data_IF_436194656292
#
_entry.id   IF_436194656292
#
_cell.length_a   1.000
_cell.length_b   1.000
_cell.length_c   1.000
_cell.angle_alpha   90.00
_cell.angle_beta   90.00
_cell.angle_gamma   90.00
#
_symmetry.space_group_name_H-M   'P 1'
#
loop_
_entity.id
_entity.type
_entity.pdbx_description
1 polymer ?
#
# COMPACT_ATOMS: atom_id res chain seq x y z
N UNK A 1 -5.58 27.76 -2.71
CA UNK A 1 -5.48 28.12 -4.33
C UNK A 1 -4.41 28.44 -4.45
N UNK A 2 -3.23 27.36 -4.69
CA UNK A 2 -1.76 26.95 -4.83
C UNK A 2 -1.69 26.73 -6.37
N UNK A 3 -1.27 27.58 -6.89
CA UNK A 3 -0.85 27.67 -8.67
C UNK A 3 -0.14 26.36 -9.01
N UNK A 4 -0.42 25.40 -10.01
CA UNK A 4 0.26 24.51 -10.82
C UNK A 4 1.25 25.06 -11.77
N UNK A 5 2.32 24.49 -11.77
CA UNK A 5 3.35 25.15 -12.19
C UNK A 5 3.60 24.27 -13.65
N UNK A 6 3.44 24.89 -14.72
CA UNK A 6 3.32 24.35 -16.13
C UNK A 6 4.89 24.43 -16.29
N UNK A 7 5.75 23.52 -16.85
CA UNK A 7 7.37 23.45 -17.37
C UNK A 7 6.88 22.75 -18.58
N UNK A 8 7.57 23.11 -19.89
CA UNK A 8 7.32 23.00 -21.62
C UNK A 8 7.85 21.36 -21.78
N UNK A 9 7.16 20.55 -22.53
CA UNK A 9 7.58 19.38 -23.07
C UNK A 9 8.46 19.79 -24.39
N UNK A 10 10.15 19.22 -23.79
CA UNK A 10 11.04 19.15 -25.08
C UNK A 10 10.68 17.68 -25.47
N UNK A 11 10.34 17.83 -26.58
CA UNK A 11 10.27 16.34 -27.34
C UNK A 11 11.58 15.65 -27.44
N UNK A 12 11.75 14.28 -27.10
CA UNK A 12 12.76 13.29 -27.81
C UNK A 12 11.82 12.19 -28.06
N UNK A 13 11.74 12.12 -29.23
CA UNK A 13 11.05 10.50 -29.84
C UNK A 13 12.43 10.30 -30.66
N UNK A 14 12.04 9.23 -29.82
CA UNK A 14 13.03 7.88 -30.36
C UNK A 14 12.46 6.58 -30.51
N UNK A 15 12.81 5.82 -31.09
CA UNK A 15 11.94 4.25 -31.26
C UNK A 15 12.08 3.61 -29.60
N UNK A 16 11.24 3.48 -28.88
CA UNK A 16 11.13 2.50 -27.56
C UNK A 16 10.18 1.48 -27.76
N UNK A 17 10.30 0.39 -28.97
CA UNK A 17 9.30 -0.86 -28.86
C UNK A 17 10.21 -1.38 -27.79
N UNK A 18 10.80 -0.77 -26.20
CA UNK A 18 10.04 -2.08 -25.40
C UNK A 18 9.06 -1.23 -24.92
N UNK A 19 7.77 -2.53 -24.90
CA UNK A 19 6.45 -2.53 -24.17
C UNK A 19 6.52 -1.61 -22.43
N UNK A 20 6.01 -0.25 -22.65
CA UNK A 20 6.25 0.14 -21.35
C UNK A 20 5.33 -0.68 -20.16
N UNK A 21 5.86 -0.51 -19.05
CA UNK A 21 5.34 -1.82 -18.38
C UNK A 21 3.76 -1.11 -17.99
N UNK A 22 2.82 -2.35 -18.34
CA UNK A 22 1.65 -1.89 -18.04
C UNK A 22 1.27 -1.84 -16.29
N UNK A 23 0.83 -0.48 -16.29
CA UNK A 23 0.03 -0.70 -15.04
C UNK A 23 -1.10 -1.35 -14.83
N UNK A 24 -1.14 -2.32 -13.27
CA UNK A 24 -2.15 -3.31 -13.51
C UNK A 24 -3.46 -2.44 -12.83
N UNK A 25 -4.65 -2.81 -13.36
CA UNK A 25 -5.69 -2.52 -12.62
C UNK A 25 -6.08 -2.13 -11.25
N UNK A 26 -6.56 -1.53 -10.67
CA UNK A 26 -6.18 -1.08 -9.43
C UNK A 26 -4.93 -0.98 -8.66
N UNK A 27 -3.74 -0.44 -9.36
CA UNK A 27 -2.21 -0.54 -8.83
C UNK A 27 -2.39 1.12 -8.13
N UNK A 28 -1.58 0.90 -6.69
CA UNK A 28 -1.18 2.50 -6.09
C UNK A 28 -0.56 3.32 -6.91
N UNK A 29 -0.97 4.49 -7.00
CA UNK A 29 -0.87 6.01 -8.20
C UNK A 29 0.68 6.36 -7.76
N UNK A 30 0.95 6.00 -6.39
CA UNK A 30 2.96 6.95 -5.94
C UNK A 30 3.94 5.86 -5.62
N UNK A 31 3.27 4.28 -6.55
CA UNK A 31 4.24 2.97 -6.56
C UNK A 31 4.58 2.69 -8.23
N UNK A 32 5.65 2.86 -8.61
CA UNK A 32 5.95 2.51 -10.32
C UNK A 32 5.65 0.87 -10.32
N UNK A 33 5.04 0.86 -11.99
CA UNK A 33 4.55 -0.86 -11.97
C UNK A 33 5.64 -1.55 -12.10
N UNK A 34 5.22 -2.71 -11.65
CA UNK A 34 6.55 -4.39 -12.39
C UNK A 34 7.26 -3.77 -13.28
N UNK A 35 9.05 -4.21 -12.74
CA UNK A 35 9.93 -4.25 -13.96
C UNK A 35 10.22 -2.87 -14.17
N UNK A 36 10.11 -1.94 -13.54
CA UNK A 36 10.62 -0.22 -13.04
C UNK A 36 12.07 -0.64 -11.84
N UNK A 37 13.06 -0.08 -12.47
CA UNK A 37 14.01 0.40 -11.68
C UNK A 37 13.24 0.89 -10.18
N UNK A 38 12.73 1.67 -9.94
CA UNK A 38 11.59 2.18 -8.79
C UNK A 38 11.13 1.20 -7.96
N UNK A 39 10.47 0.37 -8.93
CA UNK A 39 9.66 -0.25 -8.54
C UNK A 39 9.35 -0.84 -6.33
N UNK A 40 10.71 -1.45 -6.41
CA UNK A 40 10.62 -1.87 -5.23
C UNK A 40 11.07 -0.89 -4.22
N UNK A 41 11.74 0.02 -4.38
CA UNK A 41 11.75 1.52 -3.64
C UNK A 41 11.15 1.74 -2.85
N UNK A 42 10.06 2.31 -4.04
CA UNK A 42 8.89 2.72 -3.94
C UNK A 42 7.80 2.31 -2.88
N UNK A 43 7.60 0.69 -3.56
CA UNK A 43 6.95 -0.43 -2.96
C UNK A 43 6.84 -0.11 -1.34
N UNK A 44 8.18 -0.55 -0.95
CA UNK A 44 8.41 -0.48 0.24
C UNK A 44 8.44 0.49 1.26
N UNK A 45 8.48 1.66 0.84
CA UNK A 45 8.21 3.11 1.69
C UNK A 45 6.80 3.24 1.63
N UNK A 46 6.10 3.00 0.52
CA UNK A 46 4.27 3.40 0.37
C UNK A 46 3.99 2.41 1.37
N UNK A 47 4.55 1.08 1.66
CA UNK A 47 4.01 -0.24 2.48
C UNK A 47 4.79 0.23 3.81
N UNK A 48 5.62 0.55 4.29
CA UNK A 48 5.92 1.20 5.66
C UNK A 48 4.82 2.41 6.10
N UNK A 49 4.42 3.08 5.12
CA UNK A 49 3.57 4.29 4.94
C UNK A 49 1.98 3.62 5.51
N UNK A 50 1.95 2.55 5.21
CA UNK A 50 0.45 1.55 5.35
C UNK A 50 0.85 0.48 6.92
N UNK A 51 2.39 0.57 6.99
CA UNK A 51 2.61 -0.38 8.54
C UNK A 51 2.30 0.43 9.67
N UNK A 52 2.62 -0.51 11.00
CA UNK A 52 2.79 0.05 12.11
C UNK A 52 3.97 0.83 12.47
N UNK A 53 4.22 1.93 12.81
CA UNK A 53 5.73 2.53 12.28
C UNK A 53 7.11 1.87 13.39
N UNK A 54 6.67 1.01 14.00
CA UNK A 54 7.55 -0.06 15.03
C UNK A 54 8.04 -1.48 13.63
N UNK A 55 7.27 -1.02 13.11
CA UNK A 55 8.01 -2.23 11.68
C UNK A 55 9.22 -1.65 11.27
N UNK A 56 9.55 -0.11 11.06
CA UNK A 56 10.39 0.44 10.74
C UNK A 56 11.76 -0.09 11.65
N UNK A 57 11.77 -0.46 11.99
CA UNK A 57 13.17 -0.67 13.07
C UNK A 57 13.18 -2.14 12.44
N UNK A 58 12.46 -3.07 12.18
CA UNK A 58 13.05 -4.70 11.79
C UNK A 58 13.50 -4.78 10.59
N UNK A 59 15.32 -4.99 10.83
CA UNK A 59 16.20 -5.23 9.20
C UNK A 59 15.27 -6.21 8.32
N UNK A 60 14.78 -7.08 8.94
CA UNK A 60 14.44 -8.30 8.24
C UNK A 60 13.13 -7.40 7.31
N UNK A 61 12.83 -6.87 7.49
CA UNK A 61 10.96 -6.05 6.52
C UNK A 61 11.99 -5.24 5.76
N UNK A 62 13.14 -4.62 6.03
CA UNK A 62 13.56 -3.96 5.08
C UNK A 62 14.41 -5.29 3.70
N UNK A 63 14.73 -5.88 4.32
CA UNK A 63 15.30 -7.02 3.32
C UNK A 63 14.41 -7.94 2.59
N UNK A 64 13.10 -7.85 2.82
CA UNK A 64 12.26 -8.83 2.65
C UNK A 64 11.17 -7.85 2.03
N UNK A 65 10.70 -7.09 1.45
CA UNK A 65 9.35 -6.41 1.05
C UNK A 65 8.20 -7.46 0.72
N UNK A 66 8.27 -8.79 0.16
CA UNK A 66 7.27 -9.62 0.13
C UNK A 66 6.47 -9.89 1.38
N UNK A 67 7.73 -10.28 2.28
CA UNK A 67 7.07 -10.04 3.75
C UNK A 67 6.61 -8.91 4.66
N UNK A 68 6.91 -7.99 3.95
CA UNK A 68 6.25 -6.88 4.85
C UNK A 68 5.21 -6.60 3.70
N UNK A 69 5.01 -6.89 2.67
CA UNK A 69 3.62 -6.55 1.86
C UNK A 69 2.29 -7.36 2.76
N UNK A 70 2.87 -9.21 2.99
CA UNK A 70 2.11 -9.98 3.88
C UNK A 70 1.86 -9.67 4.64
N UNK A 71 2.76 -8.74 5.80
CA UNK A 71 2.25 -8.35 7.12
C UNK A 71 1.09 -7.33 7.00
N UNK A 72 1.68 -5.61 5.94
CA UNK A 72 0.46 -4.85 6.09
C UNK A 72 -0.90 -5.11 5.80
N UNK A 73 -0.94 -6.57 4.81
CA UNK A 73 -1.82 -7.18 4.00
C UNK A 73 -2.83 -7.81 5.58
N UNK A 74 -2.29 -8.12 6.19
CA UNK A 74 -2.68 -9.06 7.66
C UNK A 74 -3.38 -8.08 8.50
N UNK A 75 -2.39 -6.82 8.35
CA UNK A 75 -2.83 -6.02 9.81
C UNK A 75 -4.22 -4.99 9.18
N UNK A 76 -4.18 -4.76 7.88
CA UNK A 76 -5.57 -4.07 7.24
C UNK A 76 -6.45 -4.61 7.23
N UNK A 77 -6.47 -6.55 7.24
CA UNK A 77 -7.42 -7.47 7.36
C UNK A 77 -7.91 -7.59 8.70
N UNK A 78 -6.88 -7.12 9.78
CA UNK A 78 -7.35 -7.34 10.96
C UNK A 78 -8.61 -5.75 11.34
N UNK A 79 -7.79 -4.75 11.06
CA UNK A 79 -8.37 -3.53 11.45
C UNK A 79 -9.74 -3.31 9.92
N UNK A 80 -10.10 -3.71 8.61
CA UNK A 80 -11.41 -4.00 8.55
C UNK A 80 -12.32 -4.74 9.35
N UNK A 81 -11.73 -6.14 10.42
CA UNK A 81 -12.46 -6.99 10.96
C UNK A 81 -13.18 -6.49 12.21
N UNK A 82 -12.20 -5.48 12.88
CA UNK A 82 -12.05 -4.68 13.65
C UNK A 82 -13.29 -4.02 13.79
N UNK A 83 -13.02 -3.09 12.68
CA UNK A 83 -14.14 -1.85 12.16
C UNK A 83 -15.56 -2.31 12.03
N UNK A 84 -15.54 -3.46 11.44
CA UNK A 84 -16.73 -3.94 10.53
C UNK A 84 -17.46 -4.86 12.27
N UNK A 85 -17.22 -5.41 13.33
CA UNK A 85 -17.45 -5.50 14.33
C UNK A 85 -17.80 -4.49 15.12
N UNK A 86 -17.54 -3.33 14.72
CA UNK A 86 -17.45 -1.96 16.39
C UNK A 86 -18.41 -1.59 15.45
N UNK A 87 -19.21 -1.31 14.24
CA UNK A 87 -20.35 -0.74 14.05
C UNK A 87 -21.32 -0.37 15.07
N UNK A 88 -21.53 -0.92 15.75
CA UNK A 88 -22.77 -0.63 16.97
C UNK A 88 -22.11 -0.34 18.01
N UNK A 89 -21.30 -1.47 18.35
CA UNK A 89 -20.61 -1.39 20.13
C UNK A 89 -19.68 0.13 20.17
N UNK A 90 -18.97 0.26 19.50
CA UNK A 90 -18.10 1.78 19.54
C UNK A 90 -19.31 2.88 20.11
N UNK A 91 -19.91 2.91 19.28
CA UNK A 91 -20.63 3.71 19.44
C UNK A 91 -21.13 4.23 20.95
N UNK A 92 -22.07 3.11 21.55
CA UNK A 92 -22.28 2.98 22.71
C UNK A 92 -21.76 3.43 23.95
N UNK A 93 -20.47 3.02 23.86
CA UNK A 93 -19.64 3.68 25.09
C UNK A 93 -18.55 5.10 24.77
N UNK A 94 -19.18 5.57 23.77
CA UNK A 94 -18.47 7.15 23.37
C UNK A 94 -19.37 7.74 23.21
N UNK A 95 -20.85 7.41 23.38
CA UNK A 95 -22.17 8.18 23.39
C UNK A 95 -22.07 9.45 24.25
N UNK A 96 -21.35 8.61 25.70
CA UNK A 96 -21.32 9.05 27.15
C UNK A 96 -20.48 10.14 27.47
N UNK A 97 -19.38 10.32 25.88
CA UNK A 97 -18.29 11.33 25.99
C UNK A 97 -18.14 12.48 24.78
N UNK A 98 -19.18 12.06 24.08
CA UNK A 98 -19.38 13.23 22.49
C UNK A 98 -20.71 13.89 22.77
N UNK A 99 -19.97 15.28 21.98
CA UNK A 99 -21.56 15.95 21.82
C UNK A 99 -22.73 15.56 20.90
N UNK A 100 -23.83 16.31 21.43
CA UNK A 100 -24.81 15.87 20.62
C UNK A 100 -24.55 16.40 19.17
N UNK A 101 -24.71 14.97 17.92
CA UNK A 101 -24.59 15.18 16.82
C UNK A 101 -23.22 14.71 16.38
N UNK A 102 -21.74 14.77 17.17
CA UNK A 102 -20.76 14.33 16.63
C UNK A 102 -20.94 12.88 16.48
N UNK A 103 -21.68 11.66 17.33
CA UNK A 103 -21.59 10.61 17.09
C UNK A 103 -22.00 9.82 15.32
N UNK A 104 -22.93 10.67 14.89
CA UNK A 104 -23.19 10.24 13.08
C UNK A 104 -21.84 10.77 12.40
N UNK A 105 -21.13 12.02 12.79
CA UNK A 105 -19.76 12.46 12.33
C UNK A 105 -19.05 11.46 12.14
N UNK A 106 -18.48 10.80 13.74
CA UNK A 106 -17.91 9.48 14.49
C UNK A 106 -18.48 8.26 13.01
N UNK A 107 -19.61 7.85 12.94
CA UNK A 107 -20.11 6.62 12.22
C UNK A 107 -19.67 7.12 10.84
N UNK A 108 -19.95 7.84 10.26
CA UNK A 108 -19.52 8.25 9.24
C UNK A 108 -18.27 8.45 8.16
N UNK A 109 -17.18 8.68 9.29
CA UNK A 109 -15.82 8.90 9.57
C UNK A 109 -15.55 7.64 9.66
N UNK A 110 -15.87 6.71 9.95
CA UNK A 110 -15.51 5.00 10.29
C UNK A 110 -16.07 4.46 9.12
N UNK A 111 -17.24 4.69 8.56
CA UNK A 111 -17.79 4.11 7.33
C UNK A 111 -16.92 4.08 6.12
N UNK A 112 -16.20 5.41 5.94
CA UNK A 112 -15.11 6.18 5.45
C UNK A 112 -14.08 5.29 5.37
N UNK A 113 -13.67 5.32 6.51
CA UNK A 113 -12.28 4.66 6.95
C UNK A 113 -11.91 3.17 6.61
N UNK A 114 -13.30 2.19 6.60
CA UNK A 114 -13.58 0.90 6.25
C UNK A 114 -13.38 0.95 4.70
N UNK A 115 -13.93 1.57 3.94
CA UNK A 115 -13.86 1.72 2.72
C UNK A 115 -12.40 1.84 2.17
N UNK A 116 -11.90 2.98 2.52
CA UNK A 116 -10.78 3.04 2.44
C UNK A 116 -9.57 2.20 2.91
N UNK A 117 -9.52 1.32 3.43
CA UNK A 117 -9.06 0.44 3.77
C UNK A 117 -9.27 -0.65 3.02
N UNK A 118 -10.37 -1.25 2.73
CA UNK A 118 -10.51 -2.40 1.67
C UNK A 118 -9.67 -1.87 0.50
N UNK A 119 -9.53 -1.06 0.08
CA UNK A 119 -9.44 -0.04 -1.44
C UNK A 119 -7.86 -0.58 -1.07
N UNK A 120 -7.39 0.16 -0.28
CA UNK A 120 -6.00 -0.05 0.09
C UNK A 120 -5.72 -1.66 0.09
N UNK A 121 -5.93 -2.51 0.74
CA UNK A 121 -5.98 -4.05 0.84
C UNK A 121 -6.03 -4.64 0.02
N UNK A 122 -6.36 -4.18 -0.91
CA UNK A 122 -7.09 -4.94 -3.07
C UNK A 122 -5.25 -4.42 -3.32
N UNK A 123 -5.20 -2.75 -3.22
CA UNK A 123 -3.76 -2.49 -3.88
C UNK A 123 -2.39 -3.16 -3.09
N UNK A 124 -2.36 -3.48 -1.75
CA UNK A 124 -1.21 -4.32 -1.25
C UNK A 124 -1.32 -5.78 -1.77
N UNK A 125 -2.35 -6.37 -2.03
CA UNK A 125 -2.16 -7.66 -2.86
C UNK A 125 -1.68 -7.60 -3.80
N UNK A 126 -1.98 -6.40 -4.72
CA UNK A 126 -1.45 -7.15 -5.92
C UNK A 126 -0.24 -6.07 -6.24
N UNK A 127 0.05 -5.56 -5.22
CA UNK A 127 1.66 -5.31 -5.10
C UNK A 127 2.46 -6.55 -4.37
N UNK A 128 1.99 -7.11 -3.07
CA UNK A 128 2.51 -8.11 -2.99
C UNK A 128 2.60 -9.06 -3.76
N UNK A 129 1.74 -9.53 -4.83
CA UNK A 129 1.89 -10.34 -5.76
C UNK A 129 3.26 -10.34 -6.83
N UNK A 130 3.14 -8.73 -7.12
CA UNK A 130 4.13 -8.33 -7.69
C UNK A 130 5.96 -8.31 -7.54
N UNK A 131 5.95 -8.62 -6.01
CA UNK A 131 7.17 -8.64 -5.59
C UNK A 131 7.65 -10.04 -5.52
N UNK A 132 6.49 -11.55 -5.37
CA UNK A 132 6.80 -12.81 -5.10
C UNK A 132 7.78 -13.11 -6.37
N UNK A 133 7.67 -12.82 -7.41
CA UNK A 133 8.47 -13.63 -8.14
C UNK A 133 10.10 -12.57 -7.91
N UNK A 134 10.06 -11.83 -8.03
CA UNK A 134 11.75 -11.27 -7.51
C UNK A 134 12.27 -11.21 -6.68
N UNK A 135 11.14 -11.91 -5.81
CA UNK A 135 12.48 -12.66 -3.86
C UNK A 135 12.38 -14.23 -4.79
N UNK A 136 11.80 -14.66 -5.37
CA UNK A 136 12.60 -16.15 -5.99
C UNK A 136 13.57 -15.55 -6.97
N UNK A 137 13.44 -15.01 -7.73
CA UNK A 137 14.62 -14.66 -8.75
C UNK A 137 16.09 -14.62 -7.76
N UNK A 138 15.81 -13.84 -6.99
CA UNK A 138 17.06 -13.67 -6.05
C UNK A 138 17.93 -14.67 -5.32
N UNK A 139 17.09 -15.50 -4.83
CA UNK A 139 17.28 -17.09 -4.51
C UNK A 139 17.79 -17.99 -5.68
N UNK A 140 17.73 -18.11 -6.64
CA UNK A 140 18.02 -18.71 -7.64
C UNK A 140 19.09 -18.02 -7.82
N UNK A 141 19.38 -17.08 -8.15
CA UNK A 141 20.79 -16.46 -8.47
C UNK A 141 21.73 -16.80 -7.51
N UNK A 142 21.29 -16.60 -6.24
CA UNK A 142 21.92 -16.76 -5.09
C UNK A 142 22.57 -18.43 -4.95
N UNK A 143 21.95 -19.43 -4.88
CA UNK A 143 21.75 -20.63 -4.92
C UNK A 143 22.98 -20.95 -6.75
N UNK A 144 22.99 -21.05 -7.69
CA UNK A 144 23.79 -20.56 -8.37
C UNK A 144 25.09 -20.16 -8.16
N UNK A 145 25.31 -18.93 -7.20
CA UNK A 145 26.84 -18.81 -7.60
C UNK A 145 27.59 -19.41 -5.62
N UNK A 146 26.61 -20.30 -5.56
CA UNK A 146 27.55 -21.34 -4.30
C UNK A 146 27.77 -22.14 -4.42
N UNK A 147 28.07 -22.61 -5.91
CA UNK A 147 27.83 -24.01 -7.00
C UNK A 147 29.27 -24.13 -7.73
#
# INVERSE_FOLDING_TARGET
>A
MIAFNERPAVGFAGPSTAGAPQVPHGWPGCVPPPGSLRFVPCAKEWLFDLAPGRWRLEPVLHRHPELLARMVRNHLRAGIAAMRLNRGSVVEGLLDYLPPGSVQDAVAMYAQENERAVALLQQVKIVEEALRPLARSSRRSKARATL
#
